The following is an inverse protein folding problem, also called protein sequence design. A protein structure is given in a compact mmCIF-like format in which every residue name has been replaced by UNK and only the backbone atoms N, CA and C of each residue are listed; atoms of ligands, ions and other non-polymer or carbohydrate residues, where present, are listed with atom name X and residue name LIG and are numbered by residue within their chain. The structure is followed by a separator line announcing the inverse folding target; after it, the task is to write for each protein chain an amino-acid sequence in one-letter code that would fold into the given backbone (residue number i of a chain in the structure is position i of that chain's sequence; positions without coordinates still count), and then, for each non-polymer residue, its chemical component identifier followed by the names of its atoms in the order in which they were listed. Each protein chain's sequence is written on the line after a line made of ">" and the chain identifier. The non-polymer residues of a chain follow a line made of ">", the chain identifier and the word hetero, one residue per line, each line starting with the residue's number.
data_IF_671748954182
#
_entry.id   IF_671748954182
#
_cell.length_a   1.000
_cell.length_b   1.000
_cell.length_c   1.000
_cell.angle_alpha   90.00
_cell.angle_beta   90.00
_cell.angle_gamma   90.00
#
_symmetry.space_group_name_H-M   'P 1'
#
loop_
_entity.id
_entity.type
_entity.pdbx_description
1 polymer ?
2 non-polymer ?
3 non-polymer ?
4 non-polymer ?
5 water ?
#
# COMPACT_ATOMS: atom_id res chain seq x y z
N UNK A 4 1.75 22.62 -12.02
CA UNK A 4 0.62 21.91 -12.69
C UNK A 4 0.80 20.40 -12.66
N UNK A 5 1.38 19.83 -13.73
CA UNK A 5 1.46 18.36 -13.99
C UNK A 5 1.83 17.59 -12.72
N UNK A 6 3.04 17.79 -12.18
CA UNK A 6 3.56 17.02 -11.01
C UNK A 6 2.64 17.22 -9.80
N UNK A 7 2.31 18.47 -9.46
CA UNK A 7 1.36 18.83 -8.37
C UNK A 7 0.03 18.12 -8.62
N UNK A 8 -0.53 18.26 -9.83
CA UNK A 8 -1.84 17.70 -10.22
C UNK A 8 -1.79 16.17 -10.11
N UNK A 9 -0.70 15.55 -10.56
CA UNK A 9 -0.56 14.07 -10.51
C UNK A 9 -0.45 13.62 -9.05
N UNK A 10 0.22 14.40 -8.19
CA UNK A 10 0.34 14.07 -6.75
C UNK A 10 -1.00 14.31 -6.04
N UNK A 11 -1.81 15.27 -6.49
CA UNK A 11 -3.20 15.45 -5.99
C UNK A 11 -4.00 14.17 -6.27
N UNK A 12 -3.90 13.64 -7.50
CA UNK A 12 -4.56 12.37 -7.89
C UNK A 12 -4.08 11.25 -6.95
N UNK A 13 -2.77 11.14 -6.73
CA UNK A 13 -2.18 10.13 -5.81
C UNK A 13 -2.76 10.32 -4.40
N UNK A 14 -2.83 11.55 -3.91
CA UNK A 14 -3.36 11.83 -2.55
C UNK A 14 -4.83 11.40 -2.48
N UNK A 15 -5.62 11.67 -3.53
CA UNK A 15 -7.02 11.23 -3.63
C UNK A 15 -7.14 9.72 -3.52
N UNK A 16 -6.31 8.99 -4.26
CA UNK A 16 -6.25 7.49 -4.21
C UNK A 16 -5.94 7.06 -2.77
N UNK A 17 -4.91 7.65 -2.16
CA UNK A 17 -4.50 7.32 -0.78
C UNK A 17 -5.69 7.50 0.17
N UNK A 18 -6.38 8.64 0.09
CA UNK A 18 -7.57 8.91 0.94
C UNK A 18 -8.61 7.81 0.72
N UNK A 19 -8.85 7.42 -0.53
CA UNK A 19 -9.85 6.35 -0.85
C UNK A 19 -9.40 5.02 -0.23
N UNK A 20 -8.12 4.65 -0.36
CA UNK A 20 -7.61 3.37 0.18
C UNK A 20 -7.80 3.33 1.71
N UNK A 21 -7.79 4.50 2.37
CA UNK A 21 -7.91 4.62 3.84
C UNK A 21 -9.37 4.83 4.27
N UNK A 22 -10.30 4.93 3.32
CA UNK A 22 -11.72 5.31 3.56
C UNK A 22 -12.53 4.09 4.04
N UNK A 23 -13.65 4.35 4.71
CA UNK A 23 -14.55 3.29 5.25
C UNK A 23 -15.04 2.39 4.11
N UNK A 24 -15.19 2.94 2.90
CA UNK A 24 -15.63 2.20 1.68
C UNK A 24 -14.87 0.88 1.55
N UNK A 25 -13.56 0.87 1.81
CA UNK A 25 -12.65 -0.27 1.53
C UNK A 25 -12.14 -0.94 2.81
N UNK A 26 -12.63 -0.54 3.98
CA UNK A 26 -12.08 -0.93 5.31
C UNK A 26 -12.10 -2.45 5.49
N UNK A 27 -13.07 -3.15 4.90
CA UNK A 27 -13.26 -4.61 5.10
C UNK A 27 -12.03 -5.39 4.62
N UNK A 28 -11.30 -4.89 3.61
CA UNK A 28 -10.11 -5.56 3.03
C UNK A 28 -8.86 -4.67 3.10
N UNK A 29 -8.97 -3.38 3.43
CA UNK A 29 -7.80 -2.46 3.50
C UNK A 29 -7.11 -2.56 4.86
N UNK A 30 -7.81 -3.02 5.90
CA UNK A 30 -7.36 -2.84 7.31
C UNK A 30 -6.00 -3.49 7.57
N UNK A 31 -5.62 -4.63 6.94
CA UNK A 31 -4.29 -5.21 7.17
C UNK A 31 -3.13 -4.32 6.69
N UNK A 32 -3.43 -3.29 5.90
CA UNK A 32 -2.42 -2.43 5.22
C UNK A 32 -2.34 -1.04 5.87
N UNK A 33 -3.12 -0.80 6.92
CA UNK A 33 -3.23 0.53 7.57
C UNK A 33 -1.92 0.90 8.28
N UNK A 34 -1.28 -0.09 8.91
CA UNK A 34 -0.10 0.14 9.78
C UNK A 34 0.98 -0.89 9.45
N UNK A 35 2.25 -0.62 9.81
CA UNK A 35 3.32 -1.59 9.58
C UNK A 35 2.98 -2.94 10.21
N UNK A 36 3.31 -4.03 9.50
CA UNK A 36 3.22 -5.41 10.06
C UNK A 36 4.05 -5.42 11.34
N UNK A 37 3.41 -5.74 12.47
CA UNK A 37 4.11 -5.94 13.76
C UNK A 37 4.50 -7.41 13.85
N UNK A 38 5.67 -7.76 13.29
CA UNK A 38 6.13 -9.15 13.12
C UNK A 38 6.21 -9.85 14.48
N UNK A 39 6.84 -9.19 15.46
CA UNK A 39 7.03 -9.71 16.84
C UNK A 39 5.67 -10.01 17.49
N UNK A 40 4.72 -9.07 17.40
CA UNK A 40 3.36 -9.19 18.00
C UNK A 40 2.64 -10.43 17.45
N UNK A 41 2.82 -10.74 16.16
CA UNK A 41 2.09 -11.82 15.45
C UNK A 41 2.91 -13.12 15.43
N UNK A 42 4.10 -13.13 16.04
CA UNK A 42 5.00 -14.29 16.06
C UNK A 42 5.56 -14.62 14.68
N UNK A 43 5.65 -13.62 13.80
CA UNK A 43 6.20 -13.78 12.42
C UNK A 43 7.70 -13.46 12.46
N UNK A 44 8.49 -14.35 13.08
CA UNK A 44 9.92 -14.10 13.41
C UNK A 44 10.81 -14.20 12.17
N UNK A 45 10.25 -14.57 11.01
CA UNK A 45 10.98 -14.63 9.72
C UNK A 45 10.61 -13.43 8.83
N UNK A 46 9.66 -12.59 9.25
CA UNK A 46 9.09 -11.53 8.38
C UNK A 46 10.20 -10.61 7.84
N UNK A 47 11.06 -10.10 8.73
CA UNK A 47 12.10 -9.09 8.38
C UNK A 47 13.30 -9.75 7.70
N UNK A 48 13.37 -11.09 7.69
CA UNK A 48 14.39 -11.84 6.92
C UNK A 48 13.93 -11.95 5.46
N UNK A 49 12.62 -12.04 5.25
CA UNK A 49 12.00 -12.25 3.91
C UNK A 49 11.68 -10.89 3.27
N UNK A 50 11.20 -9.93 4.07
CA UNK A 50 10.77 -8.58 3.61
C UNK A 50 11.84 -7.57 4.05
N UNK A 51 12.66 -7.10 3.10
CA UNK A 51 13.81 -6.19 3.38
C UNK A 51 13.34 -4.73 3.39
N UNK A 52 12.21 -4.42 2.75
CA UNK A 52 11.66 -3.04 2.66
C UNK A 52 10.17 -3.06 2.99
N UNK A 53 9.81 -3.09 4.29
CA UNK A 53 8.40 -3.03 4.69
C UNK A 53 7.74 -1.73 4.21
N UNK A 54 6.46 -1.82 3.88
CA UNK A 54 5.66 -0.64 3.47
C UNK A 54 4.20 -0.87 3.87
N UNK A 55 3.50 0.22 4.16
CA UNK A 55 2.09 0.21 4.62
C UNK A 55 1.51 1.59 4.35
N UNK A 56 0.19 1.74 4.45
CA UNK A 56 -0.49 2.99 4.05
C UNK A 56 -0.18 4.13 5.02
N UNK A 57 0.07 3.87 6.30
CA UNK A 57 0.45 4.94 7.27
C UNK A 57 1.80 5.54 6.87
N UNK A 58 2.73 4.71 6.38
CA UNK A 58 4.07 5.16 5.91
C UNK A 58 3.87 5.99 4.62
N UNK A 59 3.04 5.51 3.69
CA UNK A 59 2.74 6.25 2.43
C UNK A 59 2.11 7.61 2.81
N UNK A 60 1.20 7.63 3.78
CA UNK A 60 0.53 8.88 4.22
C UNK A 60 1.56 9.85 4.80
N UNK A 61 2.44 9.38 5.68
CA UNK A 61 3.51 10.21 6.30
C UNK A 61 4.38 10.79 5.19
N UNK A 62 4.76 9.98 4.20
CA UNK A 62 5.64 10.42 3.09
C UNK A 62 4.91 11.47 2.24
N UNK A 63 3.62 11.27 1.95
CA UNK A 63 2.81 12.26 1.19
C UNK A 63 2.73 13.57 1.98
N UNK A 64 2.41 13.50 3.28
CA UNK A 64 2.27 14.70 4.16
C UNK A 64 3.59 15.47 4.23
N UNK A 65 4.72 14.76 4.22
CA UNK A 65 6.09 15.34 4.33
C UNK A 65 6.59 15.80 2.95
N UNK A 66 5.80 15.62 1.89
CA UNK A 66 6.17 15.97 0.49
C UNK A 66 7.43 15.18 0.09
N UNK A 67 7.54 13.93 0.56
CA UNK A 67 8.66 13.01 0.24
C UNK A 67 8.54 12.60 -1.24
N UNK A 68 7.33 12.29 -1.72
CA UNK A 68 7.11 11.85 -3.12
C UNK A 68 7.26 13.04 -4.06
N UNK A 69 8.18 12.93 -5.02
CA UNK A 69 8.45 14.00 -6.01
C UNK A 69 7.55 13.80 -7.24
N UNK A 70 7.01 12.59 -7.46
CA UNK A 70 6.14 12.30 -8.62
C UNK A 70 5.23 11.11 -8.31
N UNK A 71 4.23 10.89 -9.17
CA UNK A 71 3.23 9.79 -9.03
C UNK A 71 3.94 8.43 -9.05
N UNK A 72 4.94 8.27 -9.91
CA UNK A 72 5.71 7.00 -10.08
C UNK A 72 6.30 6.57 -8.73
N UNK A 73 6.86 7.51 -7.96
CA UNK A 73 7.50 7.22 -6.66
C UNK A 73 6.43 6.76 -5.65
N UNK A 74 5.28 7.43 -5.63
CA UNK A 74 4.11 7.07 -4.79
C UNK A 74 3.65 5.65 -5.15
N UNK A 75 3.42 5.39 -6.43
CA UNK A 75 2.91 4.09 -6.94
C UNK A 75 3.88 2.97 -6.55
N UNK A 76 5.19 3.22 -6.63
CA UNK A 76 6.24 2.23 -6.30
C UNK A 76 6.08 1.77 -4.85
N UNK A 77 5.79 2.69 -3.92
CA UNK A 77 5.59 2.35 -2.49
C UNK A 77 4.29 1.54 -2.33
N UNK A 78 3.21 1.96 -2.99
CA UNK A 78 1.91 1.24 -2.83
C UNK A 78 2.10 -0.19 -3.36
N UNK A 79 2.77 -0.34 -4.50
CA UNK A 79 2.98 -1.68 -5.12
C UNK A 79 3.96 -2.50 -4.27
N UNK A 80 4.97 -1.85 -3.67
CA UNK A 80 5.92 -2.53 -2.75
C UNK A 80 5.13 -3.18 -1.61
N UNK A 81 4.19 -2.43 -1.03
CA UNK A 81 3.30 -2.91 0.06
C UNK A 81 2.59 -4.19 -0.39
N UNK A 82 1.98 -4.21 -1.58
CA UNK A 82 1.26 -5.40 -2.10
C UNK A 82 2.25 -6.53 -2.38
N UNK A 83 3.38 -6.22 -3.02
CA UNK A 83 4.44 -7.21 -3.37
C UNK A 83 4.93 -7.92 -2.11
N UNK A 84 5.16 -7.17 -1.03
CA UNK A 84 5.61 -7.75 0.27
C UNK A 84 4.59 -8.79 0.73
N UNK A 85 3.31 -8.47 0.63
CA UNK A 85 2.19 -9.36 1.03
C UNK A 85 2.23 -10.64 0.17
N UNK A 86 2.41 -10.50 -1.15
CA UNK A 86 2.44 -11.64 -2.10
C UNK A 86 3.71 -12.48 -1.89
N UNK A 87 4.81 -11.86 -1.44
CA UNK A 87 6.10 -12.57 -1.22
C UNK A 87 6.02 -13.41 0.06
N UNK A 88 5.51 -12.83 1.15
CA UNK A 88 5.60 -13.43 2.51
C UNK A 88 4.54 -14.52 2.70
N UNK A 89 3.31 -14.28 2.23
CA UNK A 89 2.12 -15.10 2.58
C UNK A 89 1.86 -16.14 1.50
N UNK A 90 1.43 -17.37 1.87
CA UNK A 90 0.95 -18.33 0.87
C UNK A 90 -0.18 -17.70 0.06
N UNK A 91 -0.28 -18.01 -1.25
CA UNK A 91 -1.24 -17.34 -2.13
C UNK A 91 -2.72 -17.57 -1.79
N UNK A 92 -3.03 -18.57 -0.96
CA UNK A 92 -4.42 -18.92 -0.56
C UNK A 92 -4.79 -18.28 0.79
N UNK A 93 -3.89 -17.50 1.40
CA UNK A 93 -4.15 -16.80 2.69
C UNK A 93 -5.19 -15.69 2.46
N UNK A 94 -6.04 -15.43 3.45
CA UNK A 94 -7.09 -14.38 3.37
C UNK A 94 -6.43 -13.01 3.15
N UNK A 95 -5.26 -12.75 3.74
CA UNK A 95 -4.59 -11.42 3.62
C UNK A 95 -4.21 -11.18 2.15
N UNK A 96 -3.90 -12.24 1.40
CA UNK A 96 -3.55 -12.14 -0.04
C UNK A 96 -4.82 -11.79 -0.84
N UNK A 97 -5.96 -12.42 -0.53
CA UNK A 97 -7.26 -12.09 -1.15
C UNK A 97 -7.57 -10.60 -0.91
N UNK A 98 -7.30 -10.12 0.30
CA UNK A 98 -7.57 -8.71 0.69
C UNK A 98 -6.61 -7.79 -0.08
N UNK A 99 -5.33 -8.17 -0.20
CA UNK A 99 -4.30 -7.44 -0.97
C UNK A 99 -4.76 -7.29 -2.43
N UNK A 100 -5.18 -8.39 -3.06
CA UNK A 100 -5.62 -8.42 -4.49
C UNK A 100 -6.78 -7.44 -4.67
N UNK A 101 -7.75 -7.45 -3.75
CA UNK A 101 -8.95 -6.57 -3.82
C UNK A 101 -8.53 -5.11 -3.68
N UNK A 102 -7.68 -4.77 -2.71
CA UNK A 102 -7.25 -3.36 -2.52
C UNK A 102 -6.37 -2.93 -3.70
N UNK A 103 -5.54 -3.83 -4.25
CA UNK A 103 -4.68 -3.49 -5.40
C UNK A 103 -5.57 -3.23 -6.63
N UNK A 104 -6.67 -3.97 -6.80
CA UNK A 104 -7.63 -3.71 -7.90
C UNK A 104 -8.14 -2.27 -7.77
N UNK A 105 -8.56 -1.86 -6.57
CA UNK A 105 -9.03 -0.47 -6.31
C UNK A 105 -7.92 0.49 -6.75
N UNK A 106 -6.70 0.25 -6.29
CA UNK A 106 -5.53 1.12 -6.55
C UNK A 106 -5.26 1.21 -8.06
N UNK A 107 -5.10 0.07 -8.73
CA UNK A 107 -4.62 0.03 -10.14
C UNK A 107 -5.65 0.72 -11.04
N UNK A 108 -6.95 0.48 -10.83
CA UNK A 108 -7.99 1.04 -11.73
C UNK A 108 -8.05 2.56 -11.56
N UNK A 109 -7.91 3.09 -10.34
CA UNK A 109 -7.94 4.56 -10.14
C UNK A 109 -6.61 5.19 -10.54
N UNK A 110 -5.48 4.52 -10.28
CA UNK A 110 -4.14 5.03 -10.67
C UNK A 110 -4.10 5.22 -12.20
N UNK A 111 -4.74 4.32 -12.95
CA UNK A 111 -4.79 4.32 -14.43
C UNK A 111 -5.49 5.59 -14.94
N UNK A 112 -6.35 6.21 -14.13
CA UNK A 112 -7.11 7.44 -14.49
C UNK A 112 -6.26 8.69 -14.21
N UNK A 113 -4.94 8.54 -14.07
CA UNK A 113 -3.96 9.64 -13.85
C UNK A 113 -4.17 10.73 -14.89
N UNK A 114 -4.27 12.02 -14.49
CA UNK A 114 -4.31 13.12 -15.46
C UNK A 114 -2.96 13.26 -16.18
N UNK A 115 -3.00 13.49 -17.50
CA UNK A 115 -1.80 13.66 -18.37
C UNK A 115 -1.42 15.15 -18.41
X LIG B 1 -4.62 -5.43 -11.04
X LIG B 1 -4.46 -5.56 -9.64
X LIG B 1 -6.03 -5.21 -11.43
X LIG B 1 -6.92 -6.18 -10.91
X LIG C 1 12.94 7.78 -0.46
X LIG C 1 11.77 8.15 0.25
X LIG C 1 14.02 8.80 -0.41
X LIG C 1 13.55 10.11 -0.19
X LIG D 1 4.80 -19.21 1.03
X LIG D 1 5.44 -19.37 2.28
X LIG D 1 5.17 -17.95 0.34
X LIG D 1 4.54 -17.79 -0.92
X LIG E 1 -3.98 18.39 -1.50
X LIG E 1 -4.32 18.68 -0.16
X LIG E 1 -3.66 19.94 0.34
X LIG E 1 -3.55 20.90 -0.71
X LIG E 1 -4.64 21.81 -0.77
X LIG E 1 -4.22 23.07 -1.46
X LIG E 1 -3.83 22.78 -2.80
X LIG E 1 -3.50 23.95 -3.54
X LIG E 1 -2.56 23.59 -4.66
X LIG E 1 -1.44 22.89 -4.14
X LIG E 1 -0.35 22.82 -5.05
X LIG E 1 0.70 21.90 -4.50
X LIG E 1 0.34 20.55 -4.77
X LIG E 1 1.36 19.62 -4.42
X LIG E 1 0.82 18.23 -4.51
X LIG E 1 0.06 17.95 -3.34
X LIG E 1 -0.13 16.56 -3.13
X LIG E 1 -0.96 16.35 -1.90
X LIG E 1 -0.21 16.71 -0.75
X LIG E 1 -0.93 16.52 0.47
X LIG E 1 0.00 16.63 1.63
X LIG E 1 0.97 17.65 1.40
X LIG E 1 0.65 18.89 2.03
X LIG E 1 1.86 19.72 2.14
X LIG F 1 -2.46 -11.38 9.45
X LIG F 1 -0.33 -13.17 9.35
X LIG F 1 -2.01 -11.88 8.23
X LIG F 1 -0.03 -7.92 6.13
X LIG F 1 -0.27 -7.09 4.90
X LIG F 1 0.83 -9.09 6.00
X LIG F 1 0.47 -9.51 8.36
X LIG F 1 -3.73 -4.52 12.76
X LIG F 1 -3.41 -5.92 12.56
X LIG F 1 -3.10 -6.42 11.37
X LIG F 1 -3.05 -5.74 10.36
X LIG F 1 -2.79 -7.90 11.32
X LIG F 1 -2.23 -8.33 10.05
X LIG F 1 -3.14 -8.99 9.11
X LIG F 1 -3.63 -10.40 9.51
X LIG F 1 -4.80 -10.84 8.63
X LIG F 1 -1.82 -11.78 10.61
X LIG F 1 -0.76 -12.67 10.56
X LIG F 1 -0.95 -12.78 8.19
X LIG F 1 -0.95 -8.01 9.80
X LIG F 1 -0.25 -7.42 10.60
X LIG F 1 -0.34 -8.43 8.49
X LIG F 1 -0.57 -7.62 7.33
X LIG F 1 1.36 -9.45 4.95
X LIG F 1 1.04 -9.85 7.16
X LIG F 1 1.90 -11.03 7.06
#
# INVERSE_FOLDING_TARGET
>A
GSMGKLSEQLKHCNGILKELLSKKHAAYAWPFYKPVDASALGLHDYHDIIKHPMDLSTVKRKMENRDYRDAQEFAADVRLMFSNCYKYNPPDHDVVAMARKLQDVFEFRYAKMPD
>B hetero
1 EDO C1 O1 C2 O2
>C hetero
1 EDO C1 O1 C2 O2
>D hetero
1 EDO C1 O1 C2 O2
>E hetero
1 PE4 O1 C1 C2 O2 C3 C4 O3 C5 C6 O4 C7 C8 O5 C9 C10 O6 C11 C12 O7 C13 C14 O8 C15 C16
>F hetero
1 VBE C10 C13 C15 C20 C21 C22 C26 C01 N02 C03 O04 C05 N06 C07 C08 C09 C11 C12 C14 C16 O17 C18 C19 O23 N24 C25
#
